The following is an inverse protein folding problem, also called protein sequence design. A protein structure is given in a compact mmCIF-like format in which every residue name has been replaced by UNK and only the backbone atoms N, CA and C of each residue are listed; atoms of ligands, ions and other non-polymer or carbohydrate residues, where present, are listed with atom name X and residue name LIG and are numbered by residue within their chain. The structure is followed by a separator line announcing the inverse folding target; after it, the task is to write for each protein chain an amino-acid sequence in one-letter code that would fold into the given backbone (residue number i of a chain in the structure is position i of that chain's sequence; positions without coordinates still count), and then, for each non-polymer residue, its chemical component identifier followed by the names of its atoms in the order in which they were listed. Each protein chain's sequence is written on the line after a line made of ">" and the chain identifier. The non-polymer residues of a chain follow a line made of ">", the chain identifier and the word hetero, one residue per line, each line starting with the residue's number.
data_IF_601452747318
#
_entry.id   IF_601452747318
#
_cell.length_a   1.000
_cell.length_b   1.000
_cell.length_c   1.000
_cell.angle_alpha   90.00
_cell.angle_beta   90.00
_cell.angle_gamma   90.00
#
_symmetry.space_group_name_H-M   'P 1'
#
loop_
_entity.id
_entity.type
_entity.pdbx_description
1 polymer ?
#
# COMPACT_ATOMS: atom_id res chain seq x y z
N UNK A 1 -3.50 -5.55 -14.21
CA UNK A 1 -4.49 -4.61 -14.06
C UNK A 1 -5.76 -5.98 -14.19
N UNK A 2 -5.67 -6.56 -15.62
CA UNK A 2 -6.98 -7.00 -16.44
C UNK A 2 -7.12 -8.65 -15.27
N UNK A 3 -6.67 -9.12 -15.03
CA UNK A 3 -6.84 -9.98 -13.67
C UNK A 3 -7.04 -9.81 -12.43
N UNK A 4 -7.00 -8.09 -11.92
CA UNK A 4 -7.58 -7.94 -10.61
C UNK A 4 -9.08 -7.55 -10.44
N UNK A 5 -9.18 -6.82 -11.85
CA UNK A 5 -10.35 -6.60 -12.14
C UNK A 5 -11.35 -7.61 -12.88
N UNK A 6 -10.89 -8.50 -13.49
CA UNK A 6 -12.17 -9.99 -13.53
C UNK A 6 -12.56 -10.81 -12.05
N UNK A 7 -11.19 -10.57 -11.12
CA UNK A 7 -11.48 -11.30 -9.70
C UNK A 7 -12.68 -10.04 -8.98
N UNK A 8 -12.78 -9.24 -9.14
CA UNK A 8 -13.44 -8.31 -8.67
C UNK A 8 -14.94 -8.37 -9.48
N UNK A 9 -15.02 -8.89 -10.59
CA UNK A 9 -16.40 -9.28 -11.32
C UNK A 9 -16.84 -10.06 -10.94
N UNK A 10 -16.48 -10.95 -11.01
CA UNK A 10 -16.87 -11.86 -10.41
C UNK A 10 -17.00 -12.38 -8.88
N UNK A 11 -16.58 -11.91 -7.87
CA UNK A 11 -17.14 -11.47 -6.37
C UNK A 11 -18.53 -10.78 -6.70
N UNK A 12 -18.50 -9.25 -7.52
CA UNK A 12 -19.93 -8.96 -7.87
C UNK A 12 -21.25 -9.33 -8.37
N UNK A 13 -20.99 -10.42 -9.20
CA UNK A 13 -21.98 -11.25 -9.81
C UNK A 13 -22.46 -12.51 -9.06
N UNK A 14 -21.26 -12.72 -8.23
CA UNK A 14 -21.61 -13.89 -6.66
C UNK A 14 -22.45 -13.38 -6.09
N UNK A 15 -22.83 -12.40 -5.61
CA UNK A 15 -23.49 -11.66 -4.58
C UNK A 15 -24.31 -11.16 -5.26
N UNK A 16 -24.92 -11.17 -6.34
CA UNK A 16 -26.09 -10.39 -6.89
C UNK A 16 -26.05 -9.39 -6.65
N UNK A 17 -25.17 -8.19 -6.89
CA UNK A 17 -25.14 -6.76 -6.29
C UNK A 17 -26.18 -6.01 -7.66
N UNK A 18 -26.99 -4.96 -6.68
CA UNK A 18 -27.80 -4.33 -7.80
C UNK A 18 -27.31 -3.58 -9.30
N UNK A 19 -27.61 -3.84 -10.09
CA UNK A 19 -26.70 -3.01 -11.35
C UNK A 19 -26.57 -1.46 -11.18
N UNK A 20 -27.01 -0.44 -10.82
CA UNK A 20 -26.66 0.61 -10.51
C UNK A 20 -25.41 0.51 -9.32
N UNK A 21 -25.45 0.17 -8.47
CA UNK A 21 -24.20 0.06 -7.47
C UNK A 21 -23.36 -0.71 -8.39
N UNK A 22 -23.57 -1.62 -8.43
CA UNK A 22 -22.29 -1.86 -9.65
C UNK A 22 -21.85 -1.25 -10.96
N UNK A 23 -22.64 -0.64 -11.50
CA UNK A 23 -22.16 0.60 -12.36
C UNK A 23 -20.85 1.96 -11.51
N UNK A 24 -21.64 2.01 -10.68
CA UNK A 24 -20.84 3.44 -9.53
C UNK A 24 -20.01 2.45 -9.41
N UNK A 25 -19.39 1.17 -9.23
CA UNK A 25 -18.10 0.79 -8.33
C UNK A 25 -17.20 0.16 -9.60
N UNK A 26 -17.12 0.63 -10.92
CA UNK A 26 -16.52 0.13 -12.43
C UNK A 26 -15.23 0.83 -12.37
N UNK A 27 -15.29 2.11 -12.03
CA UNK A 27 -14.91 3.20 -12.09
C UNK A 27 -14.29 3.97 -11.25
N UNK A 28 -13.28 4.48 -10.84
CA UNK A 28 -12.64 5.06 -10.20
C UNK A 28 -13.49 7.07 -10.03
N UNK A 29 -13.61 7.22 -9.14
CA UNK A 29 -14.70 9.15 -9.04
C UNK A 29 -13.09 9.97 -9.47
N UNK A 30 -11.81 10.08 -8.93
CA UNK A 30 -10.62 10.30 -9.59
C UNK A 30 -9.49 9.87 -9.98
N UNK A 31 -8.97 10.46 -11.17
CA UNK A 31 -7.86 10.00 -11.13
C UNK A 31 -6.73 11.47 -11.62
N UNK A 32 -5.67 11.19 -10.92
CA UNK A 32 -4.40 12.17 -11.15
C UNK A 32 -3.79 11.81 -11.93
N UNK A 33 -2.88 12.24 -12.76
CA UNK A 33 -1.88 11.56 -13.44
C UNK A 33 -0.97 13.30 -13.62
N UNK A 34 0.06 12.92 -12.98
CA UNK A 34 1.24 14.34 -12.91
C UNK A 34 2.54 14.16 -13.48
N UNK A 35 3.50 14.41 -14.18
CA UNK A 35 4.64 14.66 -14.81
C UNK A 35 5.52 15.66 -14.02
N UNK A 36 7.18 15.50 -13.53
CA UNK A 36 7.56 16.42 -12.91
C UNK A 36 8.87 15.97 -13.62
N UNK A 37 9.91 16.84 -13.37
CA UNK A 37 11.08 16.78 -14.02
C UNK A 37 11.93 16.03 -12.80
N UNK A 38 12.82 15.35 -13.09
CA UNK A 38 13.74 15.01 -11.95
C UNK A 38 15.19 14.59 -12.58
N UNK A 39 16.30 14.99 -11.84
CA UNK A 39 17.53 14.70 -11.82
C UNK A 39 18.29 14.20 -10.96
N UNK A 40 19.20 13.18 -11.45
CA UNK A 40 19.83 12.69 -10.19
C UNK A 40 21.13 13.48 -9.50
N UNK A 41 22.07 13.84 -10.76
CA UNK A 41 23.01 14.93 -10.31
C UNK A 41 22.93 16.20 -10.96
N UNK A 42 23.55 17.06 -10.44
CA UNK A 42 23.70 18.35 -11.60
C UNK A 42 24.07 18.25 -12.81
N UNK A 43 25.05 17.18 -13.14
CA UNK A 43 25.31 17.10 -14.47
C UNK A 43 24.62 16.01 -15.44
N UNK A 44 23.32 15.79 -14.64
CA UNK A 44 22.80 14.50 -15.36
C UNK A 44 22.03 15.00 -16.25
N UNK A 45 21.28 14.42 -17.50
CA UNK A 45 20.16 14.75 -17.83
C UNK A 45 19.39 14.60 -17.26
N UNK A 46 17.92 15.41 -17.85
CA UNK A 46 16.64 15.58 -16.93
C UNK A 46 16.01 14.41 -17.53
N UNK A 47 15.41 13.52 -16.82
CA UNK A 47 14.54 12.39 -16.37
C UNK A 47 12.72 12.65 -16.33
N UNK A 48 12.06 12.42 -16.85
CA UNK A 48 10.38 13.21 -16.96
C UNK A 48 9.81 11.85 -16.15
N UNK A 49 9.42 11.73 -14.70
CA UNK A 49 8.92 11.11 -13.97
C UNK A 49 7.63 11.00 -14.19
N UNK A 50 6.67 10.29 -14.07
CA UNK A 50 5.04 10.10 -14.27
C UNK A 50 4.34 9.54 -12.77
N UNK A 51 3.71 10.63 -11.86
CA UNK A 51 2.93 9.54 -10.76
C UNK A 51 1.41 9.68 -11.19
N UNK A 52 0.91 8.75 -10.63
CA UNK A 52 -0.44 8.44 -10.80
C UNK A 52 -1.15 8.21 -8.67
N UNK A 53 -2.45 9.01 -8.93
CA UNK A 53 -3.18 9.46 -7.92
C UNK A 53 -4.42 8.71 -7.90
N UNK A 54 -5.09 7.81 -7.88
CA UNK A 54 -6.35 7.52 -7.95
C UNK A 54 -7.34 7.14 -6.84
N UNK A 55 -8.38 7.83 -6.56
CA UNK A 55 -9.41 7.97 -5.45
C UNK A 55 -10.53 7.09 -6.23
N UNK A 56 -10.88 5.90 -5.52
CA UNK A 56 -12.09 5.15 -6.15
C UNK A 56 -13.47 5.15 -5.76
N UNK A 57 -13.77 5.23 -4.07
CA UNK A 57 -14.71 5.93 -3.67
C UNK A 57 -14.93 7.00 -2.88
N UNK A 58 -15.61 8.21 -3.02
CA UNK A 58 -15.26 9.05 -2.09
C UNK A 58 -16.33 9.59 -1.67
N UNK A 59 -17.39 8.82 -1.23
CA UNK A 59 -18.82 8.68 -0.14
C UNK A 59 -18.33 8.24 1.12
N UNK A 60 -17.79 7.19 0.91
CA UNK A 60 -17.51 6.22 2.25
C UNK A 60 -16.67 7.03 3.41
N UNK A 61 -15.64 8.43 3.14
CA UNK A 61 -15.24 8.59 3.78
C UNK A 61 -13.67 9.03 3.27
N UNK A 62 -12.52 9.62 4.08
CA UNK A 62 -11.67 10.15 3.09
C UNK A 62 -11.03 8.96 2.51
N UNK A 63 -10.21 8.97 1.39
CA UNK A 63 -9.94 7.83 0.47
C UNK A 63 -8.17 7.52 1.35
N UNK A 64 -8.25 6.08 0.85
CA UNK A 64 -6.83 5.40 1.86
C UNK A 64 -6.28 4.78 0.91
N UNK A 65 -4.82 4.73 1.21
CA UNK A 65 -4.27 3.46 0.02
C UNK A 65 -2.90 4.28 0.01
N UNK A 66 -1.82 3.55 -0.01
CA UNK A 66 -0.41 3.39 -0.21
C UNK A 66 0.28 3.62 -1.77
N UNK A 67 1.41 4.92 -1.33
CA UNK A 67 2.06 4.93 -2.69
C UNK A 67 3.18 3.69 -3.22
N UNK A 68 3.21 3.33 -4.24
CA UNK A 68 4.18 2.16 -4.68
C UNK A 68 5.27 2.81 -5.40
N UNK A 69 6.61 2.55 -5.57
CA UNK A 69 7.71 3.02 -6.63
C UNK A 69 7.97 1.96 -7.08
N UNK A 70 8.25 1.51 -8.15
CA UNK A 70 8.44 0.87 -9.23
C UNK A 70 8.58 1.49 -10.86
N UNK A 71 9.09 0.80 -11.31
CA UNK A 71 9.30 1.33 -13.08
C UNK A 71 7.98 0.57 -13.56
N UNK A 72 7.28 0.00 -13.33
CA UNK A 72 6.68 -0.51 -14.23
C UNK A 72 5.03 -0.28 -14.26
N UNK A 73 4.92 0.74 -12.59
CA UNK A 73 3.63 1.51 -12.44
C UNK A 73 3.10 2.09 -13.56
N UNK A 74 1.55 1.78 -13.85
CA UNK A 74 0.77 2.52 -14.34
C UNK A 74 -0.66 2.65 -13.84
N UNK A 75 -1.19 3.49 -14.71
CA UNK A 75 -2.33 3.94 -14.36
C UNK A 75 -3.47 3.03 -14.15
N UNK A 76 -3.14 1.68 -15.10
CA UNK A 76 -4.19 0.77 -15.19
C UNK A 76 -4.15 0.07 -13.61
N UNK A 77 -2.62 -0.52 -13.37
CA UNK A 77 -2.36 -1.13 -11.81
C UNK A 77 -3.15 -0.16 -10.61
N UNK A 78 -2.51 1.07 -10.63
CA UNK A 78 -2.69 2.04 -9.56
C UNK A 78 -4.77 1.87 -9.81
N UNK A 79 -5.44 1.51 -10.59
CA UNK A 79 -6.50 2.02 -10.36
C UNK A 79 -7.45 0.55 -10.12
N UNK A 80 -6.91 -0.76 -10.75
CA UNK A 80 -7.24 -2.04 -9.49
C UNK A 80 -7.30 -1.93 -8.21
N UNK A 81 -5.48 -1.35 -8.00
CA UNK A 81 -5.18 -1.38 -6.29
C UNK A 81 -6.06 -0.46 -5.92
N UNK A 82 -6.45 0.73 -6.35
CA UNK A 82 -7.28 1.94 -5.42
C UNK A 82 -8.89 0.96 -5.66
N UNK A 83 -9.11 0.12 -6.40
CA UNK A 83 -10.98 -0.26 -5.99
C UNK A 83 -10.64 -1.37 -4.90
N UNK A 84 -9.25 -2.12 -4.89
CA UNK A 84 -8.97 -3.31 -3.72
C UNK A 84 -9.21 -2.85 -2.52
N UNK A 85 -8.48 -1.56 -2.34
CA UNK A 85 -8.33 -0.72 -1.21
C UNK A 85 -10.09 -0.58 -0.74
N UNK A 86 -11.28 0.41 -1.79
CA UNK A 86 -12.27 0.32 -1.07
C UNK A 86 -12.91 -0.84 -0.59
N UNK A 87 -12.40 -2.13 -1.26
CA UNK A 87 -12.96 -3.37 -0.85
C UNK A 87 -12.55 -4.11 0.59
N UNK A 88 -11.13 -3.54 0.74
CA UNK A 88 -10.38 -3.90 1.65
C UNK A 88 -11.39 -3.16 2.70
N UNK A 89 -11.13 -1.92 3.07
CA UNK A 89 -11.76 -1.06 4.43
C UNK A 89 -13.49 -1.92 4.54
N UNK A 90 -14.09 -1.62 3.15
CA UNK A 90 -15.60 -2.41 3.58
C UNK A 90 -15.83 -3.55 4.21
N UNK A 91 -14.95 -4.33 4.07
CA UNK A 91 -14.96 -5.50 4.82
C UNK A 91 -14.82 -5.83 6.12
N UNK A 92 -13.75 -4.79 6.46
CA UNK A 92 -13.91 -4.86 8.21
C UNK A 92 -14.45 -3.35 9.16
N UNK A 93 -15.23 -3.03 7.87
CA UNK A 93 -16.33 -1.45 8.07
C UNK A 93 -15.38 -0.37 8.56
N UNK A 94 -14.26 -0.02 8.34
CA UNK A 94 -13.38 1.12 8.17
C UNK A 94 -14.32 2.17 7.28
N UNK A 95 -14.20 3.49 7.73
CA UNK A 95 -15.08 4.56 7.06
C UNK A 95 -14.40 5.31 6.27
N UNK A 96 -13.74 4.23 5.37
CA UNK A 96 -12.42 5.01 3.80
C UNK A 96 -13.04 4.37 2.91
N UNK A 97 -12.57 5.55 1.64
CA UNK A 97 -12.64 5.51 0.22
C UNK A 97 -11.36 4.80 -0.46
N UNK A 98 -11.40 4.12 -1.05
CA UNK A 98 -10.00 3.22 -1.76
C UNK A 98 -8.98 4.34 -2.52
N UNK A 99 -8.20 4.43 -2.30
CA UNK A 99 -6.89 5.19 -2.80
C UNK A 99 -5.64 4.53 -3.12
N UNK A 100 -4.95 4.54 -4.22
CA UNK A 100 -3.90 4.21 -4.69
C UNK A 100 -2.87 5.17 -5.20
N UNK A 101 -1.84 5.33 -5.24
CA UNK A 101 -0.67 6.39 -5.82
C UNK A 101 0.51 5.53 -6.17
N UNK A 102 1.65 5.70 -6.79
CA UNK A 102 2.48 5.41 -7.66
C UNK A 102 3.00 6.34 -8.36
N UNK A 103 4.75 6.14 -8.43
CA UNK A 103 5.58 6.81 -9.10
C UNK A 103 6.43 5.37 -10.29
N UNK A 104 6.04 5.66 -11.49
CA UNK A 104 7.11 5.35 -12.38
C UNK A 104 8.52 5.40 -12.43
N UNK A 105 8.90 5.20 -11.16
CA UNK A 105 10.63 5.28 -10.86
C UNK A 105 11.16 3.57 -10.35
N UNK A 106 12.20 3.07 -10.50
CA UNK A 106 12.96 1.94 -9.57
C UNK A 106 13.61 2.94 -8.45
N UNK A 107 13.00 2.33 -7.34
CA UNK A 107 13.63 3.40 -6.10
C UNK A 107 15.06 2.20 -5.77
N UNK A 108 15.57 1.16 -6.09
CA UNK A 108 16.69 0.72 -6.09
C UNK A 108 17.67 1.27 -6.10
N UNK A 109 17.77 2.05 -7.23
CA UNK A 109 19.29 2.42 -7.67
C UNK A 109 18.76 4.06 -6.96
N UNK A 110 17.86 4.50 -7.07
CA UNK A 110 17.94 5.66 -6.10
C UNK A 110 18.92 6.12 -4.20
N UNK A 111 19.73 6.99 -4.07
CA UNK A 111 20.09 7.50 -3.15
C UNK A 111 18.88 7.88 -2.40
N UNK A 112 19.12 8.06 -1.16
CA UNK A 112 18.34 8.69 0.20
C UNK A 112 17.57 9.93 -0.32
N UNK A 113 18.52 10.75 -0.98
CA UNK A 113 18.58 12.09 -1.10
C UNK A 113 18.11 11.95 -2.29
N UNK A 114 17.96 11.51 -3.37
CA UNK A 114 17.36 11.29 -4.62
C UNK A 114 15.79 10.33 -4.27
N UNK A 115 15.37 10.17 -3.60
CA UNK A 115 14.33 9.11 -3.42
C UNK A 115 13.53 10.42 -2.40
N UNK A 116 14.04 11.20 -1.58
CA UNK A 116 13.42 12.53 -0.90
C UNK A 116 13.29 13.81 -1.68
N UNK A 117 13.44 13.52 -2.88
CA UNK A 117 13.65 14.63 -4.37
C UNK A 117 12.57 14.26 -4.94
N UNK A 118 12.38 12.78 -5.21
CA UNK A 118 11.52 12.39 -5.55
C UNK A 118 9.65 12.27 -4.79
N UNK A 119 9.97 12.16 -3.47
CA UNK A 119 8.95 11.84 -3.05
C UNK A 119 8.41 13.65 -2.74
N UNK A 120 9.14 14.57 -2.08
CA UNK A 120 8.44 15.88 -2.03
C UNK A 120 7.89 16.32 -3.44
N UNK A 121 8.30 16.21 -4.50
CA UNK A 121 8.08 16.65 -5.77
C UNK A 121 6.78 16.04 -6.17
N UNK A 122 6.49 15.09 -5.99
CA UNK A 122 5.58 14.25 -6.02
C UNK A 122 4.54 14.16 -5.17
N UNK A 123 4.41 14.85 -3.81
CA UNK A 123 3.70 15.10 -2.47
C UNK A 123 3.34 16.51 -3.16
N UNK A 124 4.15 17.31 -3.48
CA UNK A 124 3.33 18.59 -4.21
C UNK A 124 2.74 18.77 -5.06
N UNK A 125 2.48 17.41 -6.14
CA UNK A 125 1.93 17.43 -7.09
C UNK A 125 0.41 16.79 -6.58
N UNK A 126 0.76 16.11 -5.33
CA UNK A 126 -0.91 15.22 -5.04
C UNK A 126 -1.63 16.30 -3.91
N UNK A 127 -1.01 17.65 -3.71
CA UNK A 127 -1.44 18.59 -2.34
C UNK A 127 -3.03 19.34 -2.72
N UNK A 128 -3.40 19.30 -4.39
CA UNK A 128 -4.79 19.66 -4.60
C UNK A 128 -6.11 18.54 -4.16
N UNK A 129 -5.18 17.05 -3.97
CA UNK A 129 -6.13 16.08 -3.72
C UNK A 129 -6.19 15.04 -2.48
N UNK A 130 -4.72 15.33 -1.87
CA UNK A 130 -4.43 14.60 -0.42
C UNK A 130 -5.07 15.45 0.78
N UNK A 131 -5.59 15.33 1.79
CA UNK A 131 -5.49 15.97 3.22
C UNK A 131 -6.30 15.22 4.21
N UNK A 132 -6.11 15.17 5.22
CA UNK A 132 -6.58 14.52 6.38
C UNK A 132 -8.07 14.12 6.32
N UNK A 133 -9.13 15.18 5.84
CA UNK A 133 -10.24 14.68 5.45
C UNK A 133 -10.85 14.22 3.89
N UNK A 134 -9.28 14.36 3.36
CA UNK A 134 -9.59 13.56 1.77
C UNK A 134 -9.16 12.72 1.04
N UNK A 135 -8.14 12.20 1.45
CA UNK A 135 -7.56 11.31 0.60
C UNK A 135 -5.84 11.11 1.36
N UNK A 136 -6.00 9.89 2.36
CA UNK A 136 -4.49 9.85 3.18
C UNK A 136 -3.69 8.56 2.80
N UNK A 137 -2.16 9.42 2.16
CA UNK A 137 -1.42 8.34 1.90
C UNK A 137 -0.81 7.14 2.86
N UNK A 138 0.07 6.29 2.21
CA UNK A 138 0.57 5.37 3.05
C UNK A 138 1.47 4.43 2.48
N UNK A 139 2.38 3.68 3.22
CA UNK A 139 3.54 3.07 2.33
C UNK A 139 3.14 1.58 1.77
N UNK A 140 3.39 1.62 0.76
CA UNK A 140 3.94 0.27 -0.31
C UNK A 140 4.81 -0.15 -0.68
N UNK A 141 5.04 -0.67 -1.81
CA UNK A 141 6.01 -1.42 -2.29
C UNK A 141 6.70 -0.33 -2.70
N UNK A 142 8.44 -0.26 -2.95
CA UNK A 142 9.47 0.93 -2.68
C UNK A 142 9.20 2.22 -2.03
N UNK A 143 8.16 1.80 -0.93
CA UNK A 143 8.01 2.89 -0.42
C UNK A 143 8.24 2.37 1.52
N UNK A 144 8.47 3.78 2.50
CA UNK A 144 9.17 3.11 3.56
C UNK A 144 8.49 4.51 4.94
N UNK A 145 8.59 4.06 5.96
CA UNK A 145 8.31 5.18 6.78
C UNK A 145 9.27 6.09 6.71
N UNK A 146 10.04 6.71 6.43
CA UNK A 146 11.31 7.60 6.01
C UNK A 146 10.34 8.38 4.51
N UNK A 147 10.26 7.75 3.60
CA UNK A 147 9.16 8.23 2.51
C UNK A 147 7.68 9.02 3.05
N UNK A 148 7.12 8.31 4.21
CA UNK A 148 5.79 8.97 4.68
C UNK A 148 6.13 10.11 5.39
N UNK A 149 7.73 10.10 5.88
CA UNK A 149 8.18 11.51 7.48
C UNK A 149 8.52 12.60 6.31
N UNK A 150 8.49 12.25 5.12
CA UNK A 150 8.93 13.12 3.83
C UNK A 150 7.66 14.07 3.18
N UNK A 151 6.78 12.84 3.02
CA UNK A 151 5.28 13.45 2.67
C UNK A 151 4.52 13.94 3.66
N UNK A 152 4.33 14.02 4.96
CA UNK A 152 4.11 14.47 5.83
C UNK A 152 4.98 16.32 6.43
N UNK A 153 5.89 15.97 6.29
CA UNK A 153 6.97 17.22 6.04
C UNK A 153 6.52 18.32 5.11
N UNK A 154 6.65 17.86 4.06
CA UNK A 154 6.25 18.42 2.32
C UNK A 154 4.99 19.51 2.86
N UNK A 155 3.97 18.28 3.59
CA UNK A 155 2.24 18.76 3.29
C UNK A 155 2.26 19.57 4.40
N UNK A 156 2.59 19.28 6.05
CA UNK A 156 3.05 20.36 6.80
C UNK A 156 3.58 21.92 6.24
N UNK A 157 4.57 21.74 5.55
CA UNK A 157 5.06 23.05 5.55
C UNK A 157 4.54 23.99 4.55
N UNK A 158 3.72 23.10 3.41
CA UNK A 158 2.53 23.85 2.72
C UNK A 158 1.37 24.43 3.26
N UNK A 159 0.79 23.47 4.17
CA UNK A 159 -0.34 24.24 5.04
C UNK A 159 0.00 25.19 5.85
N UNK A 160 1.41 24.77 6.52
CA UNK A 160 1.73 26.06 7.24
C UNK A 160 1.69 25.87 8.89
N UNK A 161 1.52 24.28 9.15
CA UNK A 161 1.08 23.34 10.45
C UNK A 161 1.37 22.22 10.72
N UNK A 162 1.78 21.60 11.63
CA UNK A 162 2.25 20.59 11.52
C UNK A 162 0.78 19.61 11.02
N UNK A 163 1.06 18.40 10.36
CA UNK A 163 -0.37 17.67 9.91
C UNK A 163 -0.34 16.10 9.96
N UNK A 164 0.50 15.76 11.04
CA UNK A 164 0.42 14.15 11.51
C UNK A 164 -0.37 13.71 11.07
N UNK A 165 -2.08 13.75 10.86
CA UNK A 165 -2.87 12.72 10.03
C UNK A 165 -2.43 12.84 8.93
N UNK A 166 -1.85 12.95 7.88
CA UNK A 166 -1.82 13.42 6.58
C UNK A 166 -1.69 12.11 6.09
N UNK A 167 -0.71 10.94 6.82
CA UNK A 167 -0.25 9.80 6.45
C UNK A 167 -0.33 9.03 6.90
N UNK A 168 -0.08 7.31 6.68
CA UNK A 168 0.15 6.39 7.91
C UNK A 168 1.32 5.57 7.76
N UNK A 169 1.75 5.32 8.39
CA UNK A 169 3.09 4.35 8.69
C UNK A 169 4.29 5.13 8.17
N UNK A 170 3.91 6.47 9.20
CA UNK A 170 5.22 6.88 9.04
C UNK A 170 5.92 6.44 10.74
N UNK A 171 7.07 6.86 11.06
CA UNK A 171 8.15 6.34 12.45
C UNK A 171 7.03 7.34 13.49
N UNK A 172 7.74 6.07 14.17
CA UNK A 172 6.87 6.29 16.12
C UNK A 172 7.12 7.35 16.48
N UNK A 173 8.32 7.97 16.39
CA UNK A 173 8.68 9.21 16.93
C UNK A 173 7.81 10.38 16.50
N UNK A 174 7.08 10.43 15.05
CA UNK A 174 6.19 11.58 14.47
C UNK A 174 4.95 10.98 14.26
N UNK A 175 4.38 9.97 15.68
CA UNK A 175 2.97 9.87 16.02
C UNK A 175 2.73 8.78 15.23
N UNK A 176 3.26 7.86 14.05
CA UNK A 176 3.52 6.31 13.85
C UNK A 176 2.79 5.35 14.39
N UNK A 177 2.22 4.16 14.72
CA UNK A 177 2.05 3.57 15.23
C UNK A 177 2.67 2.31 15.06
N UNK A 178 2.94 1.84 16.26
CA UNK A 178 4.32 0.97 16.86
C UNK A 178 4.49 -0.23 16.01
N UNK A 179 2.77 -0.66 15.88
CA UNK A 179 2.71 -1.89 15.62
C UNK A 179 2.62 -2.03 13.63
N UNK A 180 2.63 -1.06 13.20
CA UNK A 180 2.30 -1.30 11.58
C UNK A 180 3.17 -1.52 10.98
N UNK A 181 4.58 -2.34 11.24
CA UNK A 181 5.41 -3.12 10.42
C UNK A 181 5.01 -4.78 10.92
N UNK A 182 4.38 -5.14 12.22
CA UNK A 182 3.83 -6.32 11.83
C UNK A 182 2.30 -6.30 11.39
N UNK A 183 1.43 -5.64 11.77
CA UNK A 183 0.25 -5.55 11.23
C UNK A 183 -0.37 -6.57 10.11
N UNK A 184 0.20 -6.33 9.51
CA UNK A 184 -0.22 -6.99 7.61
C UNK A 184 0.31 -8.68 8.17
N UNK A 185 1.58 -8.70 8.65
CA UNK A 185 2.26 -10.55 8.38
C UNK A 185 0.87 -10.91 10.07
N UNK A 186 1.14 -10.44 11.02
CA UNK A 186 0.22 -10.95 12.27
C UNK A 186 -1.16 -11.26 11.33
N UNK A 187 -1.39 -9.98 10.76
CA UNK A 187 -2.98 -9.99 10.46
C UNK A 187 -3.12 -11.35 9.29
N UNK A 188 -2.59 -11.51 8.42
CA UNK A 188 -2.86 -12.39 7.39
C UNK A 188 -2.82 -14.33 8.82
N UNK A 189 -1.92 -14.02 9.42
CA UNK A 189 -1.53 -15.26 10.43
C UNK A 189 -3.08 -15.14 11.55
N UNK A 190 -3.62 -14.41 11.44
CA UNK A 190 -4.93 -14.66 12.68
C UNK A 190 -5.97 -14.77 11.60
N UNK A 191 -6.02 -14.48 10.22
CA UNK A 191 -7.28 -14.76 9.56
C UNK A 191 -6.87 -16.18 9.00
N UNK A 192 -5.73 -16.94 8.56
CA UNK A 192 -5.36 -17.86 8.40
C UNK A 192 -5.75 -19.14 10.10
N UNK A 193 -5.62 -18.79 10.88
CA UNK A 193 -5.84 -19.21 11.98
C UNK A 193 -7.48 -19.14 12.32
N UNK A 194 -7.89 -18.42 12.23
CA UNK A 194 -9.93 -18.67 12.40
C UNK A 194 -10.48 -19.23 11.16
N UNK A 195 -9.66 -19.06 10.07
CA UNK A 195 -9.92 -20.09 8.86
C UNK A 195 -9.82 -21.67 9.38
N UNK A 196 -8.85 -22.16 9.61
CA UNK A 196 -8.28 -23.47 10.87
C UNK A 196 -9.41 -24.15 11.58
N UNK A 197 -9.76 -22.58 12.49
CA UNK A 197 -10.73 -22.83 13.51
C UNK A 197 -12.02 -23.73 12.96
N UNK A 198 -12.83 -22.50 11.93
CA UNK A 198 -14.00 -22.94 11.05
C UNK A 198 -14.17 -24.05 10.52
N UNK A 199 -12.82 -24.65 10.00
CA UNK A 199 -12.68 -26.19 9.80
C UNK A 199 -12.39 -27.55 10.58
N UNK A 200 -12.50 -27.01 12.26
CA UNK A 200 -12.36 -28.09 13.15
C UNK A 200 -11.11 -28.24 13.07
N UNK A 201 -10.12 -27.21 12.57
CA UNK A 201 -8.33 -27.62 12.49
C UNK A 201 -7.68 -26.61 13.40
N UNK A 202 -6.75 -27.14 14.36
CA UNK A 202 -6.26 -26.59 15.26
C UNK A 202 -4.69 -25.89 14.47
N UNK A 203 -4.30 -24.52 14.62
CA UNK A 203 -3.20 -23.69 13.81
C UNK A 203 -2.00 -23.93 14.56
N UNK A 204 -1.94 -24.52 15.72
CA UNK A 204 -1.20 -24.99 16.36
C UNK A 204 -0.48 -26.71 15.41
N UNK A 205 0.89 -26.79 15.59
CA UNK A 205 1.41 -27.97 15.18
C UNK A 205 1.04 -28.14 13.61
N UNK A 206 0.67 -27.15 12.94
CA UNK A 206 0.13 -27.26 11.44
C UNK A 206 1.48 -26.84 10.50
N UNK A 207 1.65 -27.57 9.32
CA UNK A 207 2.67 -27.18 8.82
C UNK A 207 2.58 -26.16 7.67
N UNK A 208 2.88 -24.70 7.78
CA UNK A 208 2.88 -23.85 7.03
C UNK A 208 3.77 -23.42 5.65
N UNK A 209 3.97 -23.18 4.78
CA UNK A 209 4.60 -22.94 3.44
C UNK A 209 3.98 -21.56 3.50
N UNK A 210 5.20 -20.51 3.41
CA UNK A 210 5.52 -18.86 2.82
C UNK A 210 5.85 -18.63 1.95
N UNK A 211 5.35 -18.10 1.17
CA UNK A 211 5.78 -17.84 -0.75
C UNK A 211 6.49 -15.97 -0.24
N UNK A 212 7.63 -15.73 -0.26
CA UNK A 212 8.69 -14.41 0.04
C UNK A 212 8.26 -14.20 1.40
N UNK A 213 9.88 -13.13 1.54
CA UNK A 213 10.70 -13.55 2.93
C UNK A 213 11.02 -12.12 2.98
N UNK A 214 9.91 -11.14 2.68
CA UNK A 214 9.87 -9.62 3.07
C UNK A 214 9.33 -9.24 4.10
N UNK A 215 8.94 -7.49 4.58
CA UNK A 215 8.89 -7.49 5.96
C UNK A 215 7.37 -8.39 5.90
N UNK A 216 6.11 -8.67 5.02
CA UNK A 216 5.45 -9.34 5.40
C UNK A 216 5.31 -10.86 5.89
N UNK A 217 6.27 -11.52 4.85
CA UNK A 217 6.26 -12.81 5.38
C UNK A 217 7.27 -12.81 6.29
N UNK A 218 8.25 -12.76 6.77
CA UNK A 218 8.62 -12.67 8.20
C UNK A 218 8.06 -12.62 9.01
N UNK A 219 7.16 -11.27 9.61
CA UNK A 219 6.03 -11.11 10.43
C UNK A 219 5.37 -12.44 10.58
N UNK A 220 4.93 -12.94 9.17
CA UNK A 220 3.74 -14.00 9.26
C UNK A 220 4.49 -15.51 9.93
N UNK A 221 5.98 -15.18 9.49
CA UNK A 221 6.79 -16.68 10.04
C UNK A 221 6.32 -16.63 11.49
N UNK A 222 7.30 -15.33 11.85
CA UNK A 222 7.16 -15.42 13.41
C UNK A 222 6.10 -15.27 14.14
N UNK A 223 4.69 -15.03 13.81
CA UNK A 223 3.31 -14.95 14.44
C UNK A 223 3.05 -16.41 14.44
N UNK A 224 3.52 -17.34 13.34
CA UNK A 224 3.53 -18.31 13.13
C UNK A 224 4.08 -19.05 13.83
N UNK A 225 5.01 -19.28 14.00
CA UNK A 225 5.99 -19.39 15.21
C UNK A 225 5.80 -19.35 16.64
N UNK A 226 5.46 -18.41 16.94
CA UNK A 226 4.88 -17.97 18.47
C UNK A 226 3.47 -18.42 18.77
N UNK A 227 2.77 -19.22 17.39
CA UNK A 227 1.19 -19.87 17.45
C UNK A 227 1.77 -21.26 17.53
N UNK A 228 2.90 -21.81 17.86
CA UNK A 228 3.04 -23.57 17.67
C UNK A 228 3.25 -23.92 15.85
N UNK A 229 3.27 -23.63 15.24
CA UNK A 229 2.89 -24.07 14.14
C UNK A 229 4.65 -24.06 13.39
N UNK A 230 4.78 -24.99 12.47
CA UNK A 230 6.10 -25.37 11.80
C UNK A 230 5.81 -24.93 10.39
N UNK A 231 6.99 -23.70 10.04
CA UNK A 231 7.75 -23.50 8.73
C UNK A 231 7.78 -24.47 8.04
N UNK A 232 7.28 -24.93 7.02
CA UNK A 232 8.33 -26.23 6.40
C UNK A 232 8.82 -25.32 5.34
N UNK A 233 8.36 -24.73 4.62
CA UNK A 233 8.93 -23.87 3.25
C UNK A 233 9.02 -22.58 3.56
N UNK A 234 9.99 -21.86 2.96
CA UNK A 234 9.96 -20.08 2.76
C UNK A 234 10.67 -20.30 1.08
N UNK A 235 10.02 -19.84 0.38
CA UNK A 235 10.51 -19.13 -1.03
C UNK A 235 10.67 -17.85 -1.82
N UNK A 236 12.27 -17.39 -1.91
CA UNK A 236 12.40 -16.17 -2.33
C UNK A 236 12.81 -16.51 -3.68
N UNK A 237 12.25 -15.71 -4.82
CA UNK A 237 12.48 -15.64 -6.12
C UNK A 237 13.91 -15.59 -5.84
N UNK A 238 14.38 -14.46 -5.66
CA UNK A 238 16.02 -14.09 -5.71
C UNK A 238 16.78 -13.99 -4.39
N UNK A 239 17.48 -14.74 -5.14
CA UNK A 239 18.21 -15.20 -3.74
C UNK A 239 19.33 -14.41 -2.63
N UNK A 240 19.73 -14.98 -2.19
CA UNK A 240 19.23 -14.76 -0.31
C UNK A 240 20.43 -14.05 0.31
N UNK A 241 20.16 -13.37 1.38
CA UNK A 241 21.47 -13.11 2.15
C UNK A 241 20.99 -13.99 3.25
N UNK A 242 21.79 -15.13 3.49
CA UNK A 242 21.29 -15.58 4.88
C UNK A 242 21.68 -15.01 5.92
N UNK A 243 20.93 -14.57 6.32
CA UNK A 243 20.97 -14.38 8.08
C UNK A 243 20.22 -15.35 8.96
N UNK A 244 21.47 -15.92 9.95
CA UNK A 244 21.08 -16.64 10.99
C UNK A 244 20.29 -16.23 11.87
N UNK A 245 19.39 -16.91 12.25
CA UNK A 245 18.45 -17.13 13.78
C UNK A 245 19.32 -18.07 14.70
#
# INVERSE_FOLDING_TARGET
>A
ANRLVGSEMCIRDSINLDSNIRERLKLPQRALTVTFPFRRDEYDEVETVVGFRVQHVLSMGPTKGGIRYDADVNLGEVTALAILMSWKSAIVGLPYGGAKGGVAIDPNPLSRTEKQRVTRRYTAELLPVIGVDKDIPGPDLGTDEQTMAWIMDTYSNFVGSPQPGIVTGKPASLGGSITRREATGRGAVAIANAALEKQGKEYKNSSIVIQGFGNVGRYAALDSYERGAKAVSYTHLTLPTMWYV
#
